data_IF_258819013024
#
_entry.id   IF_258819013024
#
_cell.length_a   1.000
_cell.length_b   1.000
_cell.length_c   1.000
_cell.angle_alpha   90.00
_cell.angle_beta   90.00
_cell.angle_gamma   90.00
#
_symmetry.space_group_name_H-M   'P 1'
#
loop_
_entity.id
_entity.type
_entity.pdbx_description
1 polymer ?
#
# COMPACT_ATOMS: atom_id res chain seq x y z
N UNK A 1 3.69 11.73 -0.64
CA UNK A 1 2.78 11.52 -2.51
C UNK A 1 3.11 12.58 -2.72
N UNK A 2 4.37 12.70 -4.37
CA UNK A 2 3.85 14.40 -5.37
C UNK A 2 3.37 14.21 -6.57
N UNK A 3 2.53 15.09 -7.20
CA UNK A 3 1.76 15.38 -7.66
C UNK A 3 2.28 14.21 -9.55
N UNK A 4 3.35 13.63 -9.17
CA UNK A 4 3.65 12.81 -10.09
C UNK A 4 2.75 11.21 -10.13
N UNK A 5 2.12 11.01 -9.34
CA UNK A 5 0.82 10.00 -8.89
C UNK A 5 -0.09 10.23 -9.37
N UNK A 6 -0.43 9.45 -10.27
CA UNK A 6 -1.60 9.55 -11.38
C UNK A 6 -3.26 9.38 -10.38
N UNK A 7 -3.97 9.83 -10.39
CA UNK A 7 -5.17 9.88 -9.76
C UNK A 7 -5.96 8.52 -9.49
N UNK A 8 -5.71 7.60 -10.42
CA UNK A 8 -5.99 6.08 -10.08
C UNK A 8 -5.36 5.35 -9.57
N UNK A 9 -4.10 5.79 -9.01
CA UNK A 9 -3.01 5.25 -7.95
C UNK A 9 -1.82 4.07 -8.39
N UNK A 10 -2.78 2.72 -8.53
CA UNK A 10 -2.49 1.84 -9.59
C UNK A 10 -2.69 1.39 -10.80
N UNK A 11 -2.39 0.46 -11.54
CA UNK A 11 -2.82 -0.43 -12.66
C UNK A 11 -2.76 -1.61 -12.55
N UNK A 12 -3.70 -2.38 -13.26
CA UNK A 12 -3.45 -3.54 -13.12
C UNK A 12 -2.89 -4.37 -14.60
N UNK A 13 -2.71 -3.08 -15.31
CA UNK A 13 -1.30 -3.63 -16.83
C UNK A 13 -2.79 -3.92 -17.61
N UNK A 14 -3.65 -3.81 -17.60
CA UNK A 14 -4.80 -4.35 -18.80
C UNK A 14 -5.08 -5.55 -18.33
N UNK A 15 -4.47 -6.24 -17.08
CA UNK A 15 -5.20 -8.11 -16.55
C UNK A 15 -6.36 -7.50 -15.30
N UNK A 16 -7.04 -7.34 -15.98
CA UNK A 16 -8.67 -7.42 -14.53
C UNK A 16 -8.81 -8.11 -14.08
N UNK A 17 -8.43 -9.58 -13.93
CA UNK A 17 -8.22 -10.71 -13.32
C UNK A 17 -7.51 -10.71 -11.71
N UNK A 18 -6.63 -9.60 -11.91
CA UNK A 18 -5.30 -9.22 -11.07
C UNK A 18 -6.18 -8.21 -9.99
N UNK A 19 -7.16 -7.32 -9.74
CA UNK A 19 -7.70 -6.20 -9.10
C UNK A 19 -8.37 -7.77 -7.92
N UNK A 20 -8.78 -8.80 -8.14
CA UNK A 20 -9.35 -9.46 -7.36
C UNK A 20 -8.38 -10.55 -6.45
N UNK A 21 -6.85 -10.68 -6.92
CA UNK A 21 -6.03 -11.77 -6.58
C UNK A 21 -5.09 -10.55 -5.93
N UNK A 22 -4.93 -9.24 -6.03
CA UNK A 22 -3.53 -8.16 -5.64
C UNK A 22 -4.32 -7.86 -3.88
N UNK A 23 -2.83 -7.12 -3.35
CA UNK A 23 -3.38 -6.60 -2.30
C UNK A 23 -2.46 -4.92 -2.05
N UNK A 24 -2.98 -4.03 -2.78
CA UNK A 24 -2.35 -3.23 -2.74
C UNK A 24 -3.47 -2.09 -1.55
N UNK A 25 -2.51 -1.48 -0.93
CA UNK A 25 -2.67 -1.07 0.53
C UNK A 25 -2.34 0.58 0.52
N UNK A 26 -2.75 1.36 0.76
CA UNK A 26 -2.14 2.95 1.11
C UNK A 26 -2.38 3.16 2.58
N UNK A 27 -1.37 3.80 3.30
CA UNK A 27 -1.31 4.08 4.75
C UNK A 27 -0.92 5.16 5.12
N UNK A 28 -1.83 5.99 5.69
CA UNK A 28 -1.72 7.62 6.01
C UNK A 28 -0.39 7.97 5.13
N UNK A 29 -0.61 8.27 4.14
CA UNK A 29 0.02 8.74 3.09
C UNK A 29 -0.67 10.27 2.82
N UNK A 30 0.28 11.17 2.50
CA UNK A 30 0.51 12.86 2.25
C UNK A 30 1.21 13.30 1.05
N UNK A 31 0.78 14.53 1.22
CA UNK A 31 0.94 15.25 -0.03
C UNK A 31 0.18 15.62 -1.47
N UNK A 32 0.39 16.25 -2.26
CA UNK A 32 -0.66 16.25 -3.46
C UNK A 32 -0.58 14.94 -4.18
N UNK A 33 -0.02 13.76 -4.52
CA UNK A 33 -0.40 13.00 -4.85
C UNK A 33 -1.13 11.38 -4.18
N UNK A 34 -1.28 12.26 -2.66
CA UNK A 34 -1.89 11.05 -2.03
C UNK A 34 -4.01 11.41 -2.01
N UNK A 35 -4.20 12.19 -2.87
CA UNK A 35 -5.31 12.16 -3.10
C UNK A 35 -6.13 10.82 -3.49
N UNK A 36 -6.99 10.37 -2.78
CA UNK A 36 -7.98 9.68 -3.08
C UNK A 36 -8.80 9.40 -4.18
N UNK A 37 -9.56 10.44 -4.08
CA UNK A 37 -10.79 11.07 -5.45
C UNK A 37 -9.85 9.99 -6.99
N UNK A 38 -10.54 9.38 -7.19
CA UNK A 38 -10.43 8.69 -8.84
C UNK A 38 -8.98 7.56 -8.59
N UNK A 39 -9.06 7.23 -6.95
CA UNK A 39 -8.10 5.81 -6.73
C UNK A 39 -8.86 4.65 -7.10
N UNK A 40 -8.38 3.89 -8.15
CA UNK A 40 -8.97 2.63 -8.57
C UNK A 40 -9.87 1.89 -7.34
N UNK A 41 -11.19 0.82 -7.48
CA UNK A 41 -11.29 0.41 -6.21
C UNK A 41 -11.38 -0.74 -5.55
N UNK A 42 -10.55 -1.24 -6.34
CA UNK A 42 -9.28 -2.49 -5.85
C UNK A 42 -8.43 -1.97 -4.83
N UNK A 43 -8.02 -0.91 -4.99
CA UNK A 43 -7.15 -0.52 -4.07
C UNK A 43 -7.21 -0.34 -2.69
N UNK A 44 -6.82 -0.73 -1.50
CA UNK A 44 -7.11 -0.12 0.08
C UNK A 44 -6.79 0.70 0.66
N UNK A 45 -7.37 1.48 1.32
CA UNK A 45 -6.98 2.87 2.32
C UNK A 45 -7.05 1.24 3.93
N UNK A 46 -5.47 1.29 4.29
CA UNK A 46 -5.59 0.65 5.56
C UNK A 46 -6.11 1.44 6.94
N UNK A 47 -6.95 0.56 7.96
CA UNK A 47 -6.81 0.81 9.37
C UNK A 47 -5.02 0.76 9.51
N UNK A 48 -5.45 1.67 10.82
CA UNK A 48 -4.19 1.54 11.72
C UNK A 48 -4.17 -0.35 12.12
N UNK A 49 -5.11 -0.93 12.45
CA UNK A 49 -4.72 -2.22 12.33
C UNK A 49 -4.69 -3.05 11.51
N UNK A 50 -4.94 -2.79 10.34
CA UNK A 50 -4.59 -3.92 9.34
C UNK A 50 -3.28 -3.41 8.79
N UNK A 51 -2.75 -2.13 9.09
CA UNK A 51 -1.31 -1.58 8.85
C UNK A 51 -0.58 -2.23 9.53
N UNK A 52 -0.99 -2.63 10.78
CA UNK A 52 0.21 -3.01 11.80
C UNK A 52 0.71 -4.28 11.11
N UNK A 53 0.14 -5.11 10.06
CA UNK A 53 0.91 -6.44 9.81
C UNK A 53 2.27 -6.24 8.91
N UNK A 54 1.83 -5.05 8.84
CA UNK A 54 3.31 -4.66 7.34
C UNK A 54 4.57 -3.66 8.33
N UNK A 55 4.16 -3.31 8.83
CA UNK A 55 4.94 -2.19 9.80
C UNK A 55 5.76 -3.24 10.82
N UNK A 56 6.20 -3.64 11.36
CA UNK A 56 6.45 -4.20 12.25
C UNK A 56 7.74 -5.22 11.68
N UNK A 57 8.79 -5.56 12.61
CA UNK A 57 10.05 -6.69 12.50
C UNK A 57 10.00 -7.85 12.06
N UNK A 58 8.50 -8.23 12.71
CA UNK A 58 7.89 -9.49 12.76
C UNK A 58 7.64 -9.75 11.55
N UNK A 59 7.28 -9.20 10.63
CA UNK A 59 7.13 -9.00 9.11
C UNK A 59 7.80 -9.81 7.86
N UNK A 60 9.08 -9.30 8.79
CA UNK A 60 10.40 -10.22 7.77
C UNK A 60 11.17 -10.88 8.81
N UNK A 61 10.35 -11.39 9.77
CA UNK A 61 11.13 -12.12 11.24
C UNK A 61 12.40 -11.81 11.63
N UNK A 62 12.10 -10.32 11.65
CA UNK A 62 13.51 -9.37 11.80
C UNK A 62 14.16 -10.18 13.16
N UNK A 63 13.68 -10.90 14.01
CA UNK A 63 14.37 -11.06 15.48
C UNK A 63 15.37 -12.22 15.12
N UNK A 64 15.27 -12.57 13.77
CA UNK A 64 16.23 -13.71 13.23
C UNK A 64 17.71 -14.24 12.28
N UNK A 65 17.61 -12.30 11.84
CA UNK A 65 18.47 -11.83 11.71
C UNK A 65 19.15 -10.44 11.38
N UNK A 66 17.84 -9.34 12.64
CA UNK A 66 18.41 -8.24 12.66
C UNK A 66 19.33 -8.45 13.88
N UNK A 67 20.81 -8.11 13.47
CA UNK A 67 21.01 -7.17 14.86
C UNK A 67 20.65 -6.34 15.23
N UNK A 68 20.64 -6.54 16.87
CA UNK A 68 20.04 -5.56 17.73
C UNK A 68 21.22 -4.74 17.92
N UNK A 69 21.08 -3.41 17.61
CA UNK A 69 21.35 -2.08 17.58
C UNK A 69 22.80 -1.97 18.95
#
# INVERSE_FOLDING_TARGET
MDKIVLPRGWSDWGVQKRDTSVFYGEYKCRGPGANLTGSVPWARILTDEEAMTFIGTYYVDGDSWLTSP
#
